data_IF_039614061128
#
_entry.id   IF_039614061128
#
_cell.length_a   1.000
_cell.length_b   1.000
_cell.length_c   1.000
_cell.angle_alpha   90.00
_cell.angle_beta   90.00
_cell.angle_gamma   90.00
#
_symmetry.space_group_name_H-M   'P 1'
#
loop_
_entity.id
_entity.type
_entity.pdbx_description
1 polymer ?
#
# COMPACT_ATOMS: atom_id res chain seq x y z
N UNK A 1 9.10 24.29 -20.73
CA UNK A 1 9.82 24.33 -19.40
C UNK A 1 8.69 25.17 -18.62
N UNK A 2 8.61 24.35 -17.60
CA UNK A 2 7.95 24.55 -16.58
C UNK A 2 8.96 25.33 -15.70
N UNK A 3 9.14 26.81 -14.58
CA UNK A 3 9.22 27.42 -13.50
C UNK A 3 9.16 26.95 -12.47
N UNK A 4 11.09 25.66 -12.50
CA UNK A 4 11.03 25.20 -11.07
C UNK A 4 12.44 25.32 -10.44
N UNK A 5 12.28 25.36 -9.28
CA UNK A 5 14.05 25.43 -8.59
C UNK A 5 14.30 23.84 -8.21
N UNK A 6 15.78 23.37 -8.43
CA UNK A 6 16.01 21.94 -7.72
C UNK A 6 16.54 22.47 -6.27
N UNK A 7 16.42 22.23 -5.25
CA UNK A 7 16.85 22.40 -3.99
C UNK A 7 17.91 20.90 -3.67
N UNK A 8 18.95 21.80 -3.70
CA UNK A 8 20.27 21.12 -3.48
C UNK A 8 20.90 21.30 -1.86
N UNK A 9 20.16 22.31 -1.21
CA UNK A 9 21.19 22.43 -0.05
C UNK A 9 19.86 22.64 1.15
N UNK A 10 20.53 22.46 2.31
CA UNK A 10 19.64 22.84 3.61
C UNK A 10 19.11 24.17 3.78
N UNK A 11 19.83 24.95 3.31
CA UNK A 11 19.10 26.54 3.28
C UNK A 11 18.54 26.90 2.60
N UNK A 12 18.33 26.26 1.15
CA UNK A 12 17.15 25.95 0.09
C UNK A 12 16.35 25.43 0.85
N UNK A 13 16.17 24.25 1.24
CA UNK A 13 15.36 23.67 1.69
C UNK A 13 14.63 24.48 3.05
N UNK A 14 15.10 24.81 3.99
CA UNK A 14 14.83 25.80 4.86
C UNK A 14 14.05 26.76 4.42
N UNK A 15 14.11 27.64 3.54
CA UNK A 15 13.46 28.79 3.08
C UNK A 15 12.71 28.14 2.29
N UNK A 16 12.43 27.16 1.60
CA UNK A 16 10.66 26.52 0.94
C UNK A 16 9.95 26.26 2.12
N UNK A 17 10.76 25.21 3.24
CA UNK A 17 9.93 24.72 4.15
C UNK A 17 8.95 25.97 5.17
N UNK A 18 9.84 27.05 5.48
CA UNK A 18 9.36 28.06 5.92
C UNK A 18 7.99 28.87 5.22
N UNK A 19 8.32 28.79 3.81
CA UNK A 19 7.15 29.37 2.78
C UNK A 19 5.91 28.50 2.81
N UNK A 20 6.29 27.24 2.31
CA UNK A 20 5.01 25.98 2.21
C UNK A 20 4.39 26.08 3.86
N UNK A 21 4.90 26.45 4.66
CA UNK A 21 4.05 26.44 6.07
C UNK A 21 2.88 27.37 6.03
N UNK A 22 2.91 28.48 5.26
CA UNK A 22 2.06 29.56 5.67
C UNK A 22 0.88 29.64 3.80
N UNK A 23 1.03 28.10 3.53
CA UNK A 23 0.10 28.03 1.93
C UNK A 23 -1.14 27.06 2.86
N UNK A 24 -1.92 27.46 2.18
CA UNK A 24 -3.15 26.35 2.07
C UNK A 24 -2.98 24.74 2.20
N UNK A 25 -2.38 24.26 0.98
CA UNK A 25 -2.17 22.87 0.52
C UNK A 25 -0.78 23.28 -0.33
N UNK A 26 -0.42 22.01 0.01
CA UNK A 26 0.53 21.09 -0.98
C UNK A 26 0.33 20.41 -2.12
N UNK A 27 0.70 20.50 -3.57
CA UNK A 27 0.77 19.21 -4.04
C UNK A 27 2.16 18.30 -3.99
N UNK A 28 1.94 17.22 -4.06
CA UNK A 28 3.32 16.56 -3.64
C UNK A 28 3.17 15.32 -4.40
N UNK A 29 4.70 14.35 -4.62
CA UNK A 29 4.64 13.20 -5.88
C UNK A 29 6.44 12.84 -5.27
N UNK A 30 6.43 11.86 -5.27
CA UNK A 30 7.91 11.24 -5.09
C UNK A 30 8.19 10.34 -6.17
N UNK A 31 9.72 10.23 -6.81
CA UNK A 31 10.79 9.16 -7.59
C UNK A 31 11.12 8.89 -6.81
N UNK A 32 11.25 7.36 -6.86
CA UNK A 32 11.81 6.10 -6.06
C UNK A 32 12.33 5.21 -7.16
N UNK A 33 13.51 4.04 -6.40
CA UNK A 33 13.85 3.11 -7.02
C UNK A 33 13.71 1.78 -5.76
N UNK A 34 12.90 0.67 -6.67
CA UNK A 34 12.54 -0.42 -5.66
C UNK A 34 13.03 -1.78 -6.47
N UNK A 35 14.02 -1.64 -7.21
CA UNK A 35 14.18 -2.88 -8.37
C UNK A 35 14.73 -4.04 -7.43
N UNK A 36 15.82 -3.95 -6.85
CA UNK A 36 16.61 -5.05 -5.88
C UNK A 36 16.57 -4.75 -4.33
N UNK A 37 15.85 -3.94 -3.70
CA UNK A 37 15.84 -3.76 -2.15
C UNK A 37 14.52 -4.06 -1.78
N UNK A 38 14.64 -4.33 -0.12
CA UNK A 38 13.05 -4.71 0.05
C UNK A 38 12.78 -3.08 0.77
N UNK A 39 13.29 -2.18 0.75
CA UNK A 39 13.28 -0.40 1.20
C UNK A 39 13.55 -0.15 -0.36
N UNK A 40 12.34 0.98 -0.28
CA UNK A 40 12.33 2.12 -1.88
C UNK A 40 13.32 3.03 -1.53
N UNK A 41 14.00 3.36 -2.46
CA UNK A 41 15.41 4.32 -2.37
C UNK A 41 14.52 5.36 -2.67
N UNK A 42 14.14 6.89 -2.06
CA UNK A 42 13.73 7.88 -3.09
C UNK A 42 14.89 8.65 -3.64
N UNK A 43 14.09 9.28 -4.95
CA UNK A 43 14.83 9.74 -5.77
C UNK A 43 14.86 10.91 -5.52
N UNK A 44 14.14 11.78 -5.69
CA UNK A 44 13.15 13.21 -5.71
C UNK A 44 11.89 12.94 -5.32
N UNK A 45 11.62 14.40 -4.39
CA UNK A 45 10.23 15.28 -3.78
C UNK A 45 10.01 16.04 -4.54
N UNK A 46 8.83 16.02 -5.43
CA UNK A 46 8.37 17.17 -6.54
C UNK A 46 7.09 17.62 -4.97
N UNK A 47 7.54 19.12 -4.92
CA UNK A 47 6.41 19.87 -4.35
C UNK A 47 5.94 21.05 -5.00
N UNK A 48 4.84 21.15 -4.96
CA UNK A 48 4.01 22.98 -5.74
C UNK A 48 3.14 23.71 -4.26
N UNK A 49 4.15 24.57 -3.76
CA UNK A 49 3.60 25.43 -2.76
C UNK A 49 3.00 26.89 -3.52
N UNK A 50 1.94 26.89 -3.52
CA UNK A 50 1.50 28.10 -4.24
C UNK A 50 2.23 28.55 -5.82
N UNK A 51 3.01 29.85 -5.59
CA UNK A 51 3.82 29.97 -6.33
C UNK A 51 5.24 29.25 -7.03
N UNK A 52 5.26 28.88 -5.61
CA UNK A 52 7.04 27.67 -5.78
C UNK A 52 6.80 26.38 -6.34
N UNK A 53 7.43 25.54 -7.16
CA UNK A 53 7.20 24.88 -7.84
C UNK A 53 8.81 24.17 -7.19
N UNK A 54 8.88 23.18 -6.54
CA UNK A 54 10.74 22.67 -6.33
C UNK A 54 10.56 21.25 -6.54
N UNK A 55 11.64 21.09 -6.76
CA UNK A 55 12.36 19.44 -7.34
C UNK A 55 13.26 19.38 -5.74
N UNK A 56 13.12 18.75 -4.83
CA UNK A 56 14.07 18.53 -3.54
C UNK A 56 14.72 16.82 -3.77
N UNK A 57 15.92 17.42 -4.19
CA UNK A 57 16.74 16.40 -4.13
C UNK A 57 17.46 15.19 -3.09
N UNK A 58 16.99 14.14 -2.70
CA UNK A 58 17.66 13.62 -1.33
C UNK A 58 19.24 12.90 -1.47
N UNK A 59 19.37 12.97 -2.85
CA UNK A 59 20.19 11.95 -3.09
C UNK A 59 21.75 13.08 -3.02
N UNK A 60 21.43 13.63 -2.90
CA UNK A 60 23.12 15.03 -2.81
C UNK A 60 23.24 14.67 -1.39
N UNK A 61 22.35 14.01 -0.42
CA UNK A 61 22.46 14.40 1.33
C UNK A 61 22.48 15.31 1.73
N UNK A 62 20.54 15.97 1.24
CA UNK A 62 20.32 16.86 2.20
C UNK A 62 19.11 16.19 3.69
N UNK A 63 19.47 17.04 4.52
CA UNK A 63 18.67 16.67 6.06
C UNK A 63 17.41 16.97 5.56
N UNK A 64 16.32 16.00 5.25
CA UNK A 64 14.83 16.23 5.03
C UNK A 64 14.26 16.34 6.63
N UNK A 65 14.96 16.15 7.67
CA UNK A 65 13.62 16.46 8.69
C UNK A 65 13.46 17.76 8.83
N UNK A 66 13.30 18.51 8.33
CA UNK A 66 12.57 19.91 8.41
C UNK A 66 11.29 19.60 7.44
N UNK A 67 11.73 18.88 6.75
CA UNK A 67 10.36 18.92 5.21
C UNK A 67 9.39 17.70 5.82
N UNK A 68 10.08 16.98 6.85
CA UNK A 68 9.12 15.68 7.18
C UNK A 68 8.26 16.44 8.53
N UNK A 69 8.62 17.37 8.91
CA UNK A 69 7.98 18.10 10.02
C UNK A 69 6.88 19.20 9.62
N UNK A 70 7.25 19.51 8.38
CA UNK A 70 5.96 20.49 7.76
C UNK A 70 4.91 19.73 7.08
N UNK A 71 5.42 18.44 6.67
CA UNK A 71 4.16 17.60 6.31
C UNK A 71 3.28 16.82 7.60
N UNK A 72 4.18 16.96 8.52
CA UNK A 72 3.07 16.22 10.11
C UNK A 72 2.66 17.34 10.43
N UNK A 73 2.37 18.87 10.09
CA UNK A 73 1.86 19.75 10.64
C UNK A 73 0.48 19.57 10.35
N UNK A 74 -0.72 19.68 11.05
CA UNK A 74 -1.54 19.67 11.17
C UNK A 74 -2.65 20.81 10.13
N UNK A 75 -1.86 21.86 9.89
CA UNK A 75 -2.68 22.84 9.19
C UNK A 75 -2.33 23.16 7.70
N UNK A 76 -1.02 22.17 7.23
CA UNK A 76 -0.52 21.57 6.01
C UNK A 76 -1.32 20.42 5.42
N UNK A 77 -2.14 21.28 4.61
CA UNK A 77 -3.12 20.08 3.38
C UNK A 77 -2.46 19.32 2.47
N UNK A 78 -2.12 18.56 2.27
CA UNK A 78 -1.45 17.44 1.50
C UNK A 78 -2.16 17.03 0.37
N UNK A 79 -1.98 16.98 -0.91
CA UNK A 79 -2.57 16.93 -2.29
C UNK A 79 -1.99 16.16 -3.01
N UNK A 80 -2.19 14.38 -3.10
CA UNK A 80 -1.56 13.88 -4.41
C UNK A 80 -2.20 13.14 -4.82
N UNK A 81 -1.71 12.42 -6.32
CA UNK A 81 -2.68 11.48 -7.17
C UNK A 81 -2.26 10.08 -6.96
N UNK A 82 -3.13 9.42 -6.62
CA UNK A 82 -3.18 7.66 -6.68
C UNK A 82 -1.89 7.33 -5.54
N UNK A 83 -1.75 8.01 -4.56
CA UNK A 83 -0.10 8.34 -3.77
C UNK A 83 0.03 7.04 -3.17
N UNK A 84 -0.74 5.21 -3.41
CA UNK A 84 -0.67 4.39 -2.93
C UNK A 84 1.25 3.84 -2.69
N UNK A 85 2.10 4.09 -3.67
CA UNK A 85 3.54 3.90 -3.46
C UNK A 85 4.37 5.39 -2.47
N UNK A 86 4.05 6.08 -2.49
CA UNK A 86 4.59 7.28 -2.20
C UNK A 86 4.08 7.19 -0.62
N UNK A 87 2.77 6.25 -0.06
CA UNK A 87 2.83 6.71 1.25
C UNK A 87 3.61 5.61 1.86
N UNK A 88 3.94 4.44 0.93
CA UNK A 88 5.28 3.68 1.51
C UNK A 88 6.21 4.41 1.82
N UNK A 89 6.44 5.71 1.33
CA UNK A 89 7.84 6.20 1.31
C UNK A 89 7.57 7.43 2.26
N UNK A 90 6.61 7.78 2.38
CA UNK A 90 6.45 9.03 3.82
C UNK A 90 6.17 7.97 4.85
N UNK A 91 5.92 6.20 4.79
CA UNK A 91 5.65 5.88 6.04
C UNK A 91 7.34 5.51 7.09
N UNK A 92 8.08 5.20 5.21
CA UNK A 92 9.70 4.45 5.58
C UNK A 92 10.26 5.76 6.54
N UNK A 93 9.98 7.03 5.94
CA UNK A 93 10.93 8.06 6.40
C UNK A 93 10.72 8.79 7.64
N UNK A 94 9.61 8.71 7.73
CA UNK A 94 8.55 9.52 8.42
C UNK A 94 8.13 8.81 9.91
N UNK A 95 8.32 7.85 9.92
CA UNK A 95 7.89 6.78 10.90
C UNK A 95 6.05 7.04 11.46
N UNK A 96 5.97 8.44 11.57
CA UNK A 96 4.36 8.78 11.25
C UNK A 96 3.66 9.41 10.04
N UNK A 97 2.68 8.92 9.40
CA UNK A 97 2.09 9.41 8.12
C UNK A 97 1.21 10.44 8.27
N UNK A 98 0.77 11.75 7.78
CA UNK A 98 0.48 12.53 7.43
C UNK A 98 -1.36 11.94 7.68
N UNK A 99 -2.52 12.97 8.56
CA UNK A 99 -3.28 11.97 8.20
C UNK A 99 -4.31 13.32 7.39
N UNK A 100 -3.74 14.62 6.74
CA UNK A 100 -4.46 15.43 6.20
C UNK A 100 -4.05 15.32 4.77
N UNK A 101 -4.45 13.94 4.30
CA UNK A 101 -4.25 14.20 2.74
C UNK A 101 -5.01 13.90 2.28
N UNK A 102 -5.24 14.75 0.60
CA UNK A 102 -6.84 14.35 -0.30
C UNK A 102 -5.70 13.90 -1.71
N UNK A 103 -6.46 12.89 -1.71
CA UNK A 103 -5.71 11.99 -2.83
C UNK A 103 -6.60 12.66 -4.03
N UNK A 104 -6.26 13.12 -4.94
CA UNK A 104 -7.37 13.41 -6.45
C UNK A 104 -7.66 12.10 -6.97
N UNK A 105 -6.94 11.13 -7.06
CA UNK A 105 -7.50 9.61 -7.80
C UNK A 105 -8.75 9.41 -6.65
N UNK A 106 -8.86 9.87 -5.67
CA UNK A 106 -10.13 9.30 -4.97
C UNK A 106 -10.89 10.40 -5.20
N UNK A 107 -11.19 11.51 -5.27
CA UNK A 107 -11.81 12.47 -5.31
C UNK A 107 -11.99 12.19 -6.73
N UNK A 108 -11.67 12.41 -7.98
CA UNK A 108 -12.10 11.98 -9.08
C UNK A 108 -13.39 10.95 -9.49
N UNK A 109 -12.62 9.47 -8.44
CA UNK A 109 -13.61 8.72 -8.63
C UNK A 109 -14.87 9.39 -8.16
N UNK A 110 -15.44 10.04 -6.80
CA UNK A 110 -16.42 10.05 -6.26
C UNK A 110 -17.27 11.58 -6.72
N UNK A 111 -16.67 12.21 -7.75
CA UNK A 111 -17.07 12.61 -8.48
C UNK A 111 -17.42 12.46 -9.94
N UNK A 112 -17.36 10.98 -10.21
CA UNK A 112 -17.88 10.52 -11.43
C UNK A 112 -16.70 10.24 -12.60
N UNK A 113 -15.67 10.56 -12.06
CA UNK A 113 -14.45 10.80 -13.41
C UNK A 113 -13.82 9.16 -13.66
N UNK A 114 -14.64 8.09 -12.98
CA UNK A 114 -13.98 6.60 -13.22
C UNK A 114 -13.36 6.37 -11.89
N UNK A 115 -13.39 5.11 -11.36
CA UNK A 115 -12.62 4.23 -10.48
C UNK A 115 -11.18 4.72 -10.26
N UNK A 116 -10.15 4.77 -11.09
CA UNK A 116 -9.19 4.94 -11.13
C UNK A 116 -8.71 5.60 -12.65
N UNK A 117 -9.11 6.98 -12.51
CA UNK A 117 -8.49 7.90 -13.73
C UNK A 117 -6.75 8.12 -13.02
N UNK A 118 -6.12 8.06 -14.03
CA UNK A 118 -4.35 7.78 -14.11
C UNK A 118 -4.63 9.53 -14.01
N UNK A 119 -3.22 9.76 -13.53
CA UNK A 119 -2.86 11.51 -13.69
C UNK A 119 -2.79 11.88 -15.46
N UNK A 120 -2.30 11.73 -16.00
CA UNK A 120 -2.67 11.92 -17.19
C UNK A 120 -3.60 12.31 -18.04
N UNK A 121 -4.49 11.60 -17.33
CA UNK A 121 -5.92 11.72 -18.11
C UNK A 121 -6.60 12.33 -17.04
N UNK A 122 -6.27 12.67 -15.71
CA UNK A 122 -6.67 13.99 -14.80
C UNK A 122 -6.54 15.01 -15.34
N UNK A 123 -5.39 15.37 -15.94
CA UNK A 123 -4.82 16.29 -16.39
C UNK A 123 -4.99 16.92 -18.15
N UNK A 124 -5.68 16.22 -18.30
CA UNK A 124 -6.01 15.84 -19.88
C UNK A 124 -7.61 16.38 -19.89
N UNK A 125 -8.01 15.94 -18.81
CA UNK A 125 -9.86 16.80 -18.20
C UNK A 125 -10.15 17.30 -17.83
N UNK A 126 -8.95 18.14 -17.18
CA UNK A 126 -9.04 19.60 -17.07
C UNK A 126 -8.28 20.26 -17.37
N UNK A 127 -7.33 20.53 -18.38
CA UNK A 127 -6.84 21.45 -19.22
C UNK A 127 -6.43 21.29 -20.54
N UNK A 128 -6.89 19.86 -21.63
CA UNK A 128 -6.67 19.65 -22.33
C UNK A 128 -5.11 19.55 -22.82
N UNK A 129 -4.17 19.45 -21.72
CA UNK A 129 -3.11 19.41 -22.03
C UNK A 129 -2.54 17.24 -21.58
N UNK A 130 -1.56 17.03 -22.86
CA UNK A 130 -1.24 15.51 -22.80
C UNK A 130 0.09 15.60 -22.43
N UNK A 131 0.31 14.97 -21.24
CA UNK A 131 1.56 15.16 -20.44
C UNK A 131 2.21 13.65 -20.40
N UNK A 132 3.13 13.63 -21.10
CA UNK A 132 4.52 12.75 -21.25
C UNK A 132 4.69 11.92 -19.97
N UNK A 133 4.69 10.37 -20.14
CA UNK A 133 5.17 9.27 -19.75
C UNK A 133 6.02 8.64 -19.26
N UNK A 134 7.07 9.03 -20.08
CA UNK A 134 7.93 8.47 -20.37
C UNK A 134 9.26 8.29 -19.70
N UNK A 135 9.61 8.81 -19.09
CA UNK A 135 10.16 9.20 -17.92
C UNK A 135 9.70 8.29 -16.14
N UNK A 136 8.70 7.86 -16.15
CA UNK A 136 7.95 7.68 -15.01
C UNK A 136 9.02 5.88 -14.19
N UNK A 137 10.03 5.43 -15.01
CA UNK A 137 10.43 4.24 -15.21
C UNK A 137 12.23 4.54 -15.09
N UNK A 138 12.59 5.60 -15.26
CA UNK A 138 13.83 5.89 -15.48
C UNK A 138 14.64 5.46 -14.31
N UNK A 139 15.68 5.80 -14.00
CA UNK A 139 16.89 5.59 -13.07
C UNK A 139 16.65 7.00 -12.00
N UNK A 140 16.15 7.38 -11.67
CA UNK A 140 15.31 8.45 -10.60
C UNK A 140 16.89 8.36 -9.66
N UNK A 141 17.75 7.23 -9.16
CA UNK A 141 19.10 7.42 -8.77
C UNK A 141 20.18 8.08 -9.22
N UNK A 142 20.52 7.81 -10.36
CA UNK A 142 21.29 8.35 -11.47
C UNK A 142 21.51 9.98 -11.30
N UNK A 143 22.75 10.46 -11.25
CA UNK A 143 22.90 12.17 -10.96
C UNK A 143 24.06 12.41 -11.85
N UNK A 144 23.92 13.37 -12.63
CA UNK A 144 22.59 14.54 -12.92
C UNK A 144 21.73 14.02 -13.35
N UNK A 145 20.18 14.05 -12.98
CA UNK A 145 18.95 14.01 -13.58
C UNK A 145 19.37 14.70 -14.88
N UNK A 146 18.81 14.20 -15.99
CA UNK A 146 18.45 14.91 -17.16
C UNK A 146 16.92 16.03 -17.65
N UNK A 147 17.45 16.77 -18.35
CA UNK A 147 16.20 17.83 -18.22
C UNK A 147 14.75 17.31 -18.24
N UNK A 148 14.73 16.33 -19.18
CA UNK A 148 13.54 15.96 -19.73
C UNK A 148 13.13 14.81 -18.06
N UNK A 149 13.94 14.31 -17.36
CA UNK A 149 13.12 14.13 -15.76
C UNK A 149 12.99 14.51 -15.26
N UNK A 150 13.48 15.89 -15.12
CA UNK A 150 13.05 17.44 -14.16
C UNK A 150 12.37 18.09 -14.67
N UNK A 151 11.61 18.08 -16.06
CA UNK A 151 10.42 18.34 -16.58
C UNK A 151 9.25 17.52 -16.43
N UNK A 152 9.31 16.21 -16.13
CA UNK A 152 7.97 15.43 -16.03
C UNK A 152 7.93 15.26 -14.39
N UNK A 153 9.28 15.33 -13.96
CA UNK A 153 9.08 15.48 -11.80
C UNK A 153 8.29 16.85 -11.92
N UNK A 154 8.48 17.54 -12.41
CA UNK A 154 7.74 18.89 -11.98
C UNK A 154 6.27 19.03 -12.78
N UNK A 155 5.82 18.33 -13.43
CA UNK A 155 4.71 18.38 -14.34
C UNK A 155 3.75 17.49 -13.37
N UNK A 156 4.13 16.66 -12.66
CA UNK A 156 3.29 15.68 -11.99
C UNK A 156 2.73 16.78 -10.98
N UNK A 157 3.28 17.37 -10.16
CA UNK A 157 2.65 18.68 -9.01
C UNK A 157 2.22 20.09 -10.22
N UNK A 158 2.37 20.15 -11.42
CA UNK A 158 2.47 21.50 -11.07
C UNK A 158 1.21 21.85 -11.43
N UNK A 159 0.32 20.73 -12.79
CA UNK A 159 -0.80 20.95 -13.04
C UNK A 159 -1.90 20.00 -11.81
N UNK A 160 -1.24 19.35 -11.28
CA UNK A 160 -2.17 19.10 -9.51
C UNK A 160 -2.70 19.67 -9.10
N UNK A 161 -1.95 20.94 -8.53
CA UNK A 161 -1.80 21.75 -7.82
C UNK A 161 -3.20 22.77 -8.27
N UNK A 162 -3.37 23.36 -9.53
CA UNK A 162 -4.11 23.89 -10.00
C UNK A 162 -5.58 23.16 -10.27
N UNK A 163 -5.69 21.77 -10.46
CA UNK A 163 -6.57 20.55 -10.77
C UNK A 163 -7.40 20.66 -9.38
N UNK A 164 -6.90 20.37 -7.86
CA UNK A 164 -7.42 20.27 -6.87
C UNK A 164 -8.42 21.52 -6.77
N UNK A 165 -8.52 22.97 -6.12
CA UNK A 165 -9.51 23.60 -6.54
C UNK A 165 -10.61 22.94 -6.61
N UNK A 166 -10.62 22.83 -8.56
CA UNK A 166 -11.55 22.54 -9.47
C UNK A 166 -12.28 21.36 -9.01
N UNK A 167 -11.37 19.69 -9.02
CA UNK A 167 -11.86 19.00 -8.57
C UNK A 167 -12.52 19.10 -7.09
N UNK A 168 -11.94 19.53 -6.20
CA UNK A 168 -12.81 19.81 -4.66
C UNK A 168 -14.12 20.54 -4.96
N UNK A 169 -13.92 21.51 -5.95
CA UNK A 169 -15.84 22.35 -6.09
C UNK A 169 -17.07 21.63 -6.72
N UNK A 170 -16.30 20.54 -7.40
CA UNK A 170 -17.50 19.16 -7.83
C UNK A 170 -17.42 18.42 -6.73
N UNK A 171 -17.37 18.25 -5.75
CA UNK A 171 -17.69 17.61 -4.44
C UNK A 171 -18.64 18.33 -3.72
N UNK A 172 -19.55 17.74 -3.02
CA UNK A 172 -20.69 18.06 -2.55
C UNK A 172 -19.77 17.68 -0.68
N UNK A 173 -20.63 18.78 0.30
CA UNK A 173 -20.03 18.78 1.22
C UNK A 173 -19.71 16.96 2.26
N UNK A 174 -20.52 16.08 1.69
CA UNK A 174 -20.71 14.63 2.00
C UNK A 174 -19.82 13.90 1.51
N UNK A 175 -19.39 14.17 0.12
CA UNK A 175 -18.55 13.60 -0.73
C UNK A 175 -16.88 13.61 -0.56
N UNK A 176 -16.65 15.01 0.15
CA UNK A 176 -15.86 15.57 0.23
C UNK A 176 -14.91 15.00 1.66
N UNK A 177 -15.87 14.91 2.52
CA UNK A 177 -15.43 14.34 3.88
C UNK A 177 -15.31 12.47 3.63
N UNK A 178 -16.02 12.29 2.47
CA UNK A 178 -15.80 10.45 2.10
C UNK A 178 -14.24 10.23 1.53
N UNK A 179 -13.97 11.66 0.88
CA UNK A 179 -12.89 11.47 0.43
C UNK A 179 -11.50 11.41 1.16
N UNK A 180 -11.93 12.56 2.31
CA UNK A 180 -10.46 12.77 3.08
C UNK A 180 -10.52 11.49 3.96
N UNK A 181 -11.39 10.85 4.81
CA UNK A 181 -11.69 9.82 5.52
C UNK A 181 -11.09 8.31 4.97
N UNK A 182 -11.65 8.89 3.14
CA UNK A 182 -10.79 6.91 1.87
C UNK A 182 -9.33 7.53 2.30
N UNK A 183 -8.57 8.71 1.56
CA UNK A 183 -7.36 9.14 1.51
C UNK A 183 -6.63 8.41 2.79
N UNK A 184 -6.76 9.39 4.24
CA UNK A 184 -6.62 9.10 5.48
C UNK A 184 -6.61 7.56 5.87
N UNK A 185 -7.90 6.52 5.68
CA UNK A 185 -7.51 4.87 5.50
C UNK A 185 -6.62 4.35 4.92
N UNK A 186 -6.18 4.76 3.77
CA UNK A 186 -5.33 4.28 2.72
C UNK A 186 -3.60 4.55 3.11
N UNK A 187 -3.57 6.11 3.83
CA UNK A 187 -2.62 6.11 4.07
C UNK A 187 -2.01 5.17 5.56
N UNK A 188 -2.96 5.13 6.32
CA UNK A 188 -3.36 4.43 7.59
C UNK A 188 -2.85 2.94 7.25
N UNK A 189 -3.17 2.60 6.65
CA UNK A 189 -2.78 0.62 5.75
C UNK A 189 -1.41 0.67 5.19
N UNK A 190 -0.95 2.15 4.44
CA UNK A 190 0.39 1.67 3.99
C UNK A 190 1.71 1.53 5.20
N UNK A 191 1.45 2.62 6.80
CA UNK A 191 1.94 1.37 8.28
C UNK A 191 1.32 1.02 8.47
N UNK A 192 0.24 -0.21 8.23
CA UNK A 192 0.36 -1.04 8.80
C UNK A 192 0.77 -2.28 8.40
N UNK A 193 1.77 -3.05 9.41
CA UNK A 193 2.37 -4.36 9.40
C UNK A 193 1.60 -5.34 10.17
N UNK A 194 1.27 -6.25 9.24
CA UNK A 194 0.92 -7.92 9.56
C UNK A 194 1.80 -8.40 10.87
N UNK A 195 1.61 -8.63 11.79
CA UNK A 195 2.33 -9.63 12.90
C UNK A 195 2.95 -10.68 11.90
N UNK A 196 4.07 -10.69 12.55
CA UNK A 196 4.50 -12.39 11.63
C UNK A 196 3.97 -13.45 11.68
N UNK A 197 3.21 -13.73 12.59
CA UNK A 197 3.08 -15.28 13.10
C UNK A 197 1.45 -15.60 12.58
N UNK A 198 0.84 -13.77 12.31
CA UNK A 198 -0.40 -14.36 11.56
C UNK A 198 -0.14 -14.13 9.37
N UNK A 199 0.94 -13.95 8.90
CA UNK A 199 1.42 -13.83 7.99
C UNK A 199 0.41 -14.87 7.30
N UNK A 200 0.77 -15.69 7.63
CA UNK A 200 0.34 -17.69 7.11
C UNK A 200 -0.96 -16.98 6.68
N UNK A 201 -1.79 -16.37 7.31
CA UNK A 201 -3.81 -16.40 7.03
C UNK A 201 -4.03 -15.64 5.51
N UNK A 202 -2.96 -14.63 5.30
CA UNK A 202 -3.00 -14.03 4.23
C UNK A 202 -2.28 -14.22 2.64
N UNK A 203 -1.54 -15.58 2.98
CA UNK A 203 -0.70 -16.72 2.15
C UNK A 203 -1.93 -17.31 0.76
N UNK A 204 -1.88 -16.82 -0.07
CA UNK A 204 -2.63 -17.23 -1.17
C UNK A 204 -2.69 -18.90 -1.41
N UNK A 205 -2.04 -19.25 -1.08
CA UNK A 205 -2.22 -21.14 -1.42
C UNK A 205 -2.34 -21.73 -0.36
N UNK A 206 -2.36 -21.46 1.00
CA UNK A 206 -1.97 -21.23 2.67
C UNK A 206 -3.34 -23.07 2.82
N UNK A 207 -4.01 -22.81 2.56
CA UNK A 207 -5.38 -23.46 2.13
C UNK A 207 -4.92 -25.32 1.22
N UNK A 208 -4.10 -24.88 0.94
CA UNK A 208 -3.46 -26.44 0.45
C UNK A 208 -2.49 -27.24 1.15
N UNK A 209 -1.92 -26.79 2.73
CA UNK A 209 -1.28 -27.24 3.46
C UNK A 209 -2.17 -27.69 4.72
N UNK A 210 -2.10 -29.24 5.15
CA UNK A 210 -2.30 -29.39 6.54
C UNK A 210 -2.03 -28.24 8.03
N UNK A 211 -2.27 -28.51 9.10
CA UNK A 211 -2.73 -27.99 10.40
C UNK A 211 -0.89 -27.95 10.38
N UNK A 212 0.03 -28.95 10.66
CA UNK A 212 1.49 -29.10 10.70
C UNK A 212 2.22 -28.09 9.41
N UNK A 213 1.94 -28.54 8.64
CA UNK A 213 2.29 -27.49 7.17
C UNK A 213 2.32 -26.20 7.39
N UNK A 214 0.98 -25.87 7.81
CA UNK A 214 0.63 -24.40 7.77
C UNK A 214 1.67 -23.98 9.50
N UNK A 215 2.02 -24.43 10.25
CA UNK A 215 3.10 -24.41 11.50
C UNK A 215 4.28 -24.20 10.57
N UNK A 216 4.78 -24.61 10.10
CA UNK A 216 6.15 -24.76 9.38
C UNK A 216 5.96 -23.53 8.41
N UNK A 217 4.54 -23.13 7.44
CA UNK A 217 4.66 -22.18 6.34
C UNK A 217 4.45 -20.76 7.54
N UNK A 218 4.13 -20.74 8.50
CA UNK A 218 3.79 -19.40 9.43
C UNK A 218 5.47 -19.47 9.51
N UNK A 219 6.45 -20.08 10.12
CA UNK A 219 7.65 -19.46 10.63
C UNK A 219 8.65 -19.18 9.27
N UNK A 220 8.32 -20.18 8.80
CA UNK A 220 9.16 -19.81 7.02
C UNK A 220 8.76 -18.41 6.76
N UNK A 221 7.29 -17.62 6.32
CA UNK A 221 7.14 -16.93 6.46
C UNK A 221 8.09 -15.69 7.18
N UNK A 222 8.35 -16.07 8.52
CA UNK A 222 8.59 -15.07 9.46
C UNK A 222 9.94 -15.02 9.12
N UNK A 223 10.90 -16.42 8.87
CA UNK A 223 12.18 -15.84 7.97
C UNK A 223 12.66 -15.43 7.21
N UNK A 224 11.29 -15.64 6.35
CA UNK A 224 12.21 -15.10 4.63
C UNK A 224 11.42 -13.33 5.04
N UNK A 225 10.66 -12.75 5.75
CA UNK A 225 10.70 -11.73 6.05
C UNK A 225 11.86 -11.07 6.64
N UNK A 226 12.17 -11.35 7.73
CA UNK A 226 13.28 -11.34 8.36
C UNK A 226 14.16 -11.02 7.53
N UNK A 227 14.89 -12.21 6.63
CA UNK A 227 15.62 -12.38 5.63
C UNK A 227 16.12 -11.08 4.87
N UNK A 228 14.69 -11.21 4.29
CA UNK A 228 14.06 -9.93 3.25
C UNK A 228 14.89 -8.66 4.13
N UNK A 229 14.45 -8.04 5.29
CA UNK A 229 14.88 -7.06 5.97
C UNK A 229 16.24 -6.89 6.12
N UNK A 230 16.66 -7.74 6.58
CA UNK A 230 17.91 -7.76 7.24
C UNK A 230 19.28 -7.42 5.79
N UNK A 231 19.17 -8.23 4.58
CA UNK A 231 19.69 -8.15 3.55
C UNK A 231 19.15 -6.92 2.41
N UNK A 232 18.13 -5.88 2.68
CA UNK A 232 17.90 -5.47 2.10
C UNK A 232 17.53 -5.67 0.46
N UNK A 233 16.89 -7.11 0.75
CA UNK A 233 16.32 -7.33 -0.32
C UNK A 233 14.86 -7.78 -0.87
N UNK A 234 14.24 -7.85 -2.40
CA UNK A 234 13.01 -8.18 -2.43
C UNK A 234 12.39 -9.63 -1.68
N UNK A 235 11.44 -9.76 -1.33
CA UNK A 235 11.01 -11.46 -0.64
C UNK A 235 10.93 -12.46 -1.63
N UNK A 236 11.02 -12.19 -2.96
CA UNK A 236 10.90 -13.05 -4.13
C UNK A 236 11.89 -13.16 -4.35
N UNK A 237 13.08 -12.58 -3.79
CA UNK A 237 14.72 -12.70 -4.27
C UNK A 237 15.08 -13.73 -2.86
N UNK A 238 14.48 -13.62 -1.51
CA UNK A 238 14.74 -14.68 -0.81
C UNK A 238 14.50 -15.82 -1.19
N UNK A 239 13.18 -16.20 -1.19
CA UNK A 239 12.59 -17.23 -1.82
C UNK A 239 10.98 -16.68 -2.37
N UNK A 240 10.55 -17.83 -3.45
CA UNK A 240 9.13 -17.30 -4.30
C UNK A 240 8.28 -18.22 -3.49
N UNK A 241 6.75 -17.45 -3.32
CA UNK A 241 5.76 -17.95 -2.74
C UNK A 241 5.51 -19.49 -2.99
N UNK A 242 5.67 -19.94 -4.20
CA UNK A 242 5.27 -21.42 -4.45
C UNK A 242 6.40 -22.53 -3.74
N UNK A 243 7.91 -21.28 -3.51
CA UNK A 243 9.26 -22.31 -3.38
C UNK A 243 8.59 -22.50 -1.57
N UNK A 244 8.70 -21.06 -0.66
CA UNK A 244 7.78 -21.60 0.37
C UNK A 244 6.69 -22.70 0.96
N UNK A 245 5.75 -22.50 -0.29
CA UNK A 245 4.64 -23.56 -0.09
C UNK A 245 5.14 -25.08 -0.42
N UNK A 246 6.06 -25.27 -1.87
CA UNK A 246 6.95 -26.40 -1.22
C UNK A 246 7.42 -26.73 0.18
N UNK A 247 8.48 -25.92 0.40
CA UNK A 247 9.28 -26.29 1.90
C UNK A 247 8.52 -26.24 2.74
N UNK A 248 7.45 -25.93 2.79
CA UNK A 248 5.95 -26.02 4.21
C UNK A 248 5.85 -27.35 3.47
N UNK A 249 5.47 -27.78 2.99
CA UNK A 249 4.16 -29.52 2.63
C UNK A 249 5.64 -30.45 2.45
N UNK A 250 7.06 -30.78 1.33
CA UNK A 250 8.19 -31.36 2.12
C UNK A 250 9.11 -31.11 3.54
N UNK A 251 8.93 -30.54 4.10
CA UNK A 251 9.55 -30.67 5.28
C UNK A 251 11.04 -31.01 5.55
N UNK A 252 11.97 -30.64 4.85
CA UNK A 252 13.49 -31.15 4.72
C UNK A 252 13.93 -30.54 5.49
N UNK A 253 14.88 -31.53 5.99
CA UNK A 253 15.56 -31.79 7.18
C UNK A 253 17.32 -31.44 7.55
N UNK A 254 17.37 -31.51 5.66
CA UNK A 254 19.34 -31.44 5.75
C UNK A 254 18.97 -30.41 4.11
N UNK A 255 20.53 -29.88 4.43
CA UNK A 255 20.47 -29.02 3.27
C UNK A 255 21.00 -30.03 1.60
N UNK A 256 20.83 -31.09 1.76
CA UNK A 256 20.39 -31.99 0.79
C UNK A 256 19.62 -32.09 0.17
N UNK A 257 18.21 -31.85 0.92
CA UNK A 257 17.19 -32.32 0.78
C UNK A 257 16.46 -30.40 0.38
N UNK A 258 17.25 -29.94 0.75
CA UNK A 258 16.50 -28.06 0.14
C UNK A 258 17.44 -28.19 -1.21
N UNK A 259 18.44 -29.34 -1.85
CA UNK A 259 18.27 -29.03 -3.14
C UNK A 259 17.81 -29.02 -3.98
N UNK A 260 16.52 -30.04 -3.53
CA UNK A 260 15.36 -30.24 -4.51
C UNK A 260 14.16 -29.73 -4.78
N UNK A 261 14.38 -28.84 -3.37
CA UNK A 261 13.59 -27.50 -3.47
C UNK A 261 13.27 -26.81 -4.83
N UNK A 262 12.10 -26.42 -5.15
CA UNK A 262 12.33 -26.02 -6.93
C UNK A 262 12.15 -23.95 -6.65
N UNK A 263 13.21 -23.66 -7.53
CA UNK A 263 14.28 -22.44 -7.27
C UNK A 263 14.09 -21.82 -6.01
N UNK A 264 14.59 -22.82 -5.10
CA UNK A 264 15.45 -22.29 -3.94
C UNK A 264 16.60 -22.12 -4.83
N UNK A 265 17.39 -20.55 -4.20
CA UNK A 265 19.17 -20.98 -4.95
C UNK A 265 20.09 -21.40 -4.43
N UNK A 266 21.12 -21.87 -4.91
CA UNK A 266 21.67 -22.64 -4.27
C UNK A 266 22.71 -21.35 -3.19
N UNK A 267 22.70 -20.14 -3.91
CA UNK A 267 23.36 -18.95 -2.77
C UNK A 267 22.36 -19.11 -1.74
N UNK A 268 20.64 -18.64 -1.05
CA UNK A 268 19.97 -18.87 -0.24
C UNK A 268 20.51 -20.40 0.67
N UNK A 269 20.78 -21.70 -0.18
CA UNK A 269 21.33 -22.49 0.36
C UNK A 269 22.43 -22.66 1.21
N UNK A 270 23.20 -21.84 0.69
CA UNK A 270 24.40 -21.95 1.13
C UNK A 270 24.69 -20.44 2.06
N UNK A 271 23.98 -19.49 2.33
CA UNK A 271 23.96 -18.38 3.01
C UNK A 271 22.95 -18.45 4.42
N UNK A 272 22.12 -19.36 4.04
CA UNK A 272 20.64 -19.35 5.12
C UNK A 272 20.23 -20.53 5.25
N UNK A 273 20.37 -21.68 4.73
CA UNK A 273 20.27 -22.90 4.86
C UNK A 273 19.89 -23.21 6.29
N UNK A 274 21.02 -22.84 6.79
CA UNK A 274 20.49 -23.47 8.36
C UNK A 274 19.51 -22.74 9.20
N UNK A 275 19.17 -21.46 8.59
CA UNK A 275 18.41 -20.72 9.31
C UNK A 275 17.33 -21.06 9.03
N UNK A 276 17.42 -21.20 7.83
CA UNK A 276 15.48 -22.16 6.62
C UNK A 276 15.43 -23.19 7.64
N UNK A 277 16.51 -24.40 7.98
CA UNK A 277 16.23 -25.25 8.75
C UNK A 277 15.56 -25.68 10.05
N UNK A 278 16.17 -24.17 10.85
CA UNK A 278 15.61 -23.95 11.95
C UNK A 278 14.35 -23.19 11.85
N UNK A 279 13.77 -22.71 10.83
CA UNK A 279 12.26 -22.61 10.93
C UNK A 279 11.30 -23.71 10.91
N UNK A 280 11.81 -24.56 9.47
CA UNK A 280 11.29 -25.81 9.41
C UNK A 280 11.53 -26.71 10.39
N UNK A 281 12.39 -26.73 11.47
CA UNK A 281 12.22 -27.32 12.67
C UNK A 281 11.78 -27.16 13.81
N UNK A 282 11.26 -25.61 13.91
CA UNK A 282 10.80 -24.63 14.85
C UNK A 282 8.81 -24.99 14.27
N UNK A 283 8.71 -24.65 13.58
CA UNK A 283 7.35 -25.19 12.84
C UNK A 283 6.89 -26.54 12.90
N UNK A 284 7.87 -27.77 13.01
CA UNK A 284 7.60 -28.85 13.25
C UNK A 284 7.41 -29.43 14.68
N UNK A 285 8.38 -28.81 15.56
CA UNK A 285 7.87 -28.60 16.76
C UNK A 285 6.91 -27.90 17.77
N UNK A 286 6.70 -26.98 16.67
CA UNK A 286 5.28 -26.38 16.90
C UNK A 286 3.88 -27.35 18.13
N UNK A 287 3.72 -26.90 19.02
CA UNK A 287 2.63 -27.86 19.75
C UNK A 287 1.30 -27.54 19.65
N UNK A 288 0.75 -26.20 19.12
CA UNK A 288 0.01 -25.32 19.07
C UNK A 288 -0.23 -25.09 17.61
N UNK A 289 -0.96 -25.84 16.45
CA UNK A 289 -1.06 -25.90 15.33
C UNK A 289 -2.47 -25.22 14.63
N UNK A 290 -2.08 -24.06 13.38
CA UNK A 290 -3.06 -23.18 13.02
C UNK A 290 -4.38 -23.90 12.75
N UNK A 291 -5.26 -23.47 12.88
CA UNK A 291 -7.00 -24.36 12.37
C UNK A 291 -6.35 -24.60 10.65
N UNK A 292 -6.96 -25.63 10.20
CA UNK A 292 -7.34 -25.77 8.75
C UNK A 292 -7.62 -24.47 8.17
N UNK A 293 -7.11 -23.97 6.92
CA UNK A 293 -7.29 -23.38 5.51
C UNK A 293 -8.04 -24.15 4.84
N UNK A 294 -9.09 -23.43 4.42
CA UNK A 294 -9.98 -23.91 3.32
C UNK A 294 -9.61 -23.51 2.11
N UNK A 295 -10.13 -22.98 0.82
CA UNK A 295 -10.10 -22.77 -0.28
C UNK A 295 -11.35 -21.86 -0.22
N UNK A 296 -11.36 -20.44 0.28
CA UNK A 296 -12.59 -19.51 0.13
C UNK A 296 -13.62 -19.51 -0.72
N UNK A 297 -13.52 -20.04 -1.73
CA UNK A 297 -14.56 -19.93 -3.08
C UNK A 297 -15.30 -21.57 -2.83
N UNK A 298 -14.98 -22.48 -1.84
CA UNK A 298 -15.29 -23.82 -1.98
C UNK A 298 -16.21 -24.18 -0.82
N UNK A 299 -15.60 -22.83 0.22
CA UNK A 299 -16.70 -22.91 1.71
C UNK A 299 -18.13 -23.12 1.56
N UNK A 300 -18.69 -23.77 2.22
CA UNK A 300 -20.28 -23.98 1.83
C UNK A 300 -20.85 -23.04 2.24
N UNK A 301 -21.95 -21.75 1.81
CA UNK A 301 -22.53 -20.70 1.66
C UNK A 301 -21.71 -19.53 1.22
N UNK A 302 -20.16 -19.96 0.85
CA UNK A 302 -19.76 -18.81 -0.11
C UNK A 302 -20.57 -17.67 -1.16
N UNK A 303 -21.06 -18.52 -2.01
CA UNK A 303 -21.91 -18.17 -3.12
C UNK A 303 -23.24 -16.99 -2.59
N UNK A 304 -24.22 -17.55 -1.81
CA UNK A 304 -24.32 -16.42 -1.00
C UNK A 304 -24.29 -15.48 -0.45
N UNK A 305 -23.30 -15.42 0.40
CA UNK A 305 -22.96 -14.86 1.13
C UNK A 305 -22.04 -13.89 0.82
N UNK A 306 -21.51 -13.96 -0.61
CA UNK A 306 -20.63 -12.81 -1.36
C UNK A 306 -22.26 -12.21 -2.01
N UNK A 307 -22.82 -12.41 -2.74
CA UNK A 307 -23.57 -12.06 -3.41
C UNK A 307 -24.51 -11.38 -2.41
N UNK A 308 -25.13 -11.43 -0.89
CA UNK A 308 -25.39 -10.65 -0.09
C UNK A 308 -24.74 -9.39 0.09
N UNK A 309 -23.78 -9.42 0.23
CA UNK A 309 -22.95 -8.41 0.18
C UNK A 309 -22.03 -7.72 -0.73
N UNK A 310 -22.64 -8.22 -2.00
CA UNK A 310 -22.07 -7.32 -3.18
C UNK A 310 -23.57 -6.60 -3.09
N UNK A 311 -24.58 -7.23 -2.68
CA UNK A 311 -25.74 -6.53 -2.88
C UNK A 311 -25.97 -4.93 -1.83
N UNK A 312 -25.51 -5.35 -1.07
CA UNK A 312 -25.32 -4.08 0.19
C UNK A 312 -24.27 -2.93 -0.32
N UNK A 313 -23.27 -3.42 -1.26
CA UNK A 313 -22.29 -2.76 -1.78
C UNK A 313 -22.92 -2.13 -3.08
N UNK A 314 -23.71 -2.56 -4.01
CA UNK A 314 -24.38 -1.98 -4.45
C UNK A 314 -25.39 -0.61 -4.21
N UNK A 315 -26.09 -1.03 -3.66
CA UNK A 315 -27.57 -0.40 -2.79
C UNK A 315 -26.51 0.85 -2.14
N UNK A 316 -25.43 0.50 -1.23
CA UNK A 316 -24.89 2.11 -0.66
C UNK A 316 -24.05 2.98 -1.91
N UNK A 317 -24.06 2.37 -2.88
CA UNK A 317 -22.87 2.65 -4.06
C UNK A 317 -23.97 3.74 -4.84
N UNK A 318 -25.19 3.05 -5.24
CA UNK A 318 -26.53 3.95 -5.27
C UNK A 318 -26.86 5.20 -4.45
N UNK A 319 -27.03 4.94 -3.05
CA UNK A 319 -27.16 5.75 -2.13
C UNK A 319 -26.51 6.75 -2.51
N UNK A 320 -24.75 6.81 -2.32
CA UNK A 320 -23.98 7.58 -2.46
C UNK A 320 -23.68 8.77 -3.86
N UNK A 321 -24.34 7.53 -4.60
CA UNK A 321 -24.05 8.10 -6.05
C UNK A 321 -22.63 8.02 -6.80
N UNK A 322 -21.74 7.14 -6.47
CA UNK A 322 -20.81 6.47 -6.62
C UNK A 322 -20.90 4.90 -7.57
N UNK A 323 -19.58 4.95 -8.53
CA UNK A 323 -19.25 3.52 -8.96
C UNK A 323 -19.55 2.38 -7.86
N UNK A 324 -19.72 1.45 -7.39
CA UNK A 324 -20.07 -0.01 -6.70
C UNK A 324 -18.37 -0.44 -6.53
N UNK A 325 -17.77 -0.39 -7.26
CA UNK A 325 -16.22 -0.35 -7.17
C UNK A 325 -15.50 0.14 -6.01
N UNK A 326 -16.03 1.61 -5.82
CA UNK A 326 -15.52 2.63 -4.97
C UNK A 326 -15.73 1.75 -3.50
N UNK A 327 -17.21 1.35 -3.50
CA UNK A 327 -17.23 0.89 -1.69
C UNK A 327 -17.02 -0.21 -1.49
N UNK A 328 -16.41 -1.12 -2.42
CA UNK A 328 -15.62 -2.57 -2.43
C UNK A 328 -15.34 -3.33 -3.84
N UNK A 329 -14.63 -3.53 -3.75
CA UNK A 329 -13.59 -4.24 -4.72
C UNK A 329 -14.14 -5.95 -4.17
N UNK A 330 -14.28 -6.73 -5.18
CA UNK A 330 -14.08 -8.52 -4.71
C UNK A 330 -13.33 -9.46 -3.85
N UNK A 331 -11.89 -8.24 -3.88
CA UNK A 331 -11.33 -8.52 -2.79
C UNK A 331 -11.41 -8.03 -1.61
N UNK A 332 -12.14 -7.02 -1.41
CA UNK A 332 -12.49 -6.43 -0.20
C UNK A 332 -13.46 -7.62 0.14
N UNK A 333 -14.45 -7.63 -0.26
CA UNK A 333 -15.51 -8.64 0.15
C UNK A 333 -14.78 -9.89 0.69
N UNK A 334 -14.22 -10.12 -0.61
CA UNK A 334 -13.07 -12.20 0.34
C UNK A 334 -12.67 -11.58 1.52
N UNK A 335 -12.19 -10.27 1.68
CA UNK A 335 -11.28 -10.49 3.15
C UNK A 335 -12.31 -10.23 4.33
N UNK A 336 -13.62 -10.03 3.80
CA UNK A 336 -14.11 -10.03 4.92
C UNK A 336 -15.36 -11.22 5.12
N UNK A 337 -15.34 -12.15 4.25
CA UNK A 337 -15.75 -13.28 3.78
C UNK A 337 -14.42 -14.05 5.18
N UNK A 338 -13.54 -14.21 4.84
CA UNK A 338 -12.21 -14.75 4.94
C UNK A 338 -11.90 -14.37 6.67
N UNK A 339 -12.19 -13.41 7.04
CA UNK A 339 -12.17 -12.75 7.95
C UNK A 339 -13.24 -13.40 9.29
N UNK A 340 -14.17 -13.62 8.64
CA UNK A 340 -15.55 -14.22 9.83
C UNK A 340 -15.24 -15.68 9.80
N UNK A 341 -14.46 -16.48 8.51
CA UNK A 341 -14.81 -17.74 8.92
C UNK A 341 -13.11 -18.57 8.87
N UNK A 342 -12.63 -17.66 8.87
CA UNK A 342 -10.82 -18.05 8.69
C UNK A 342 -10.03 -17.80 9.99
N UNK A 343 -10.58 -16.46 9.89
CA UNK A 343 -9.59 -15.69 11.12
C UNK A 343 -9.73 -15.83 12.50
N UNK A 344 -8.82 -16.71 12.95
CA UNK A 344 -9.24 -17.06 14.45
C UNK A 344 -9.41 -15.87 15.43
N UNK A 345 -10.13 -15.48 16.63
CA UNK A 345 -10.15 -14.67 17.57
C UNK A 345 -9.05 -14.05 18.09
N UNK A 346 -8.46 -14.89 18.49
CA UNK A 346 -7.11 -14.30 18.94
C UNK A 346 -5.87 -13.37 17.74
N UNK A 347 -5.84 -13.81 16.72
CA UNK A 347 -5.74 -12.92 15.90
C UNK A 347 -6.37 -11.90 15.50
N UNK A 348 -7.79 -11.58 15.45
CA UNK A 348 -8.47 -10.50 15.70
C UNK A 348 -7.92 -9.29 16.20
N UNK A 349 -7.49 -10.05 17.77
CA UNK A 349 -6.78 -8.66 18.79
C UNK A 349 -5.72 -8.14 18.01
N UNK A 350 -4.90 -8.88 17.31
CA UNK A 350 -3.63 -8.61 17.26
C UNK A 350 -3.69 -7.62 15.11
N UNK A 351 -4.63 -8.30 14.43
CA UNK A 351 -4.90 -7.51 13.05
C UNK A 351 -6.09 -6.51 12.76
N UNK A 352 -5.33 -5.57 12.25
CA UNK A 352 -6.52 -4.68 11.60
C UNK A 352 -7.90 -5.50 10.81
N UNK A 353 -8.91 -4.77 11.39
CA UNK A 353 -10.46 -5.66 10.54
C UNK A 353 -10.20 -4.89 9.18
N UNK A 354 -11.11 -5.86 8.19
CA UNK A 354 -11.10 -5.65 6.97
C UNK A 354 -11.71 -4.44 6.68
N UNK A 355 -11.77 -3.44 5.18
CA UNK A 355 -11.80 -2.41 4.86
C UNK A 355 -13.45 -1.90 4.85
N UNK A 356 -14.07 -2.77 5.29
CA UNK A 356 -15.73 -2.79 5.02
C UNK A 356 -16.49 -2.90 6.78
N UNK A 357 -15.38 -3.21 7.42
CA UNK A 357 -15.76 -2.69 9.37
C UNK A 357 -15.08 -1.31 9.12
N UNK A 358 -14.73 -0.89 8.70
CA UNK A 358 -13.70 0.54 9.47
C UNK A 358 -14.29 2.17 8.42
N UNK A 359 -13.72 2.81 9.22
CA UNK A 359 -14.18 4.27 7.99
C UNK A 359 -15.44 4.17 8.28
N UNK A 360 -15.80 5.10 6.83
CA UNK A 360 -16.57 5.17 6.49
C UNK A 360 -17.84 4.18 6.42
N UNK A 361 -16.85 3.28 5.46
CA UNK A 361 -17.69 2.05 5.01
C UNK A 361 -18.02 1.12 6.26
N UNK A 362 -17.31 1.27 7.42
CA UNK A 362 -18.10 0.50 8.73
C UNK A 362 -19.15 0.80 9.29
N UNK A 363 -19.32 2.30 9.24
CA UNK A 363 -20.33 2.91 9.87
C UNK A 363 -21.33 2.81 8.98
N UNK A 364 -21.60 2.47 7.51
CA UNK A 364 -22.73 2.15 6.47
C UNK A 364 -23.07 0.44 6.54
N UNK A 365 -22.38 -0.31 6.79
CA UNK A 365 -22.36 -1.64 6.34
C UNK A 365 -22.22 -2.96 7.50
N UNK A 366 -21.59 -2.17 8.48
CA UNK A 366 -21.31 -3.02 9.72
C UNK A 366 -22.46 -4.04 10.32
N UNK A 367 -23.46 -3.24 10.15
CA UNK A 367 -24.71 -3.66 11.05
C UNK A 367 -25.49 -4.67 9.98
N UNK A 368 -25.42 -4.36 8.33
CA UNK A 368 -25.72 -5.22 7.85
C UNK A 368 -24.61 -6.35 7.52
N UNK A 369 -23.53 -6.18 7.57
CA UNK A 369 -22.90 -7.37 7.51
C UNK A 369 -22.87 -8.66 8.15
N UNK A 370 -22.99 -7.98 9.86
CA UNK A 370 -23.16 -9.04 10.98
C UNK A 370 -24.28 -10.00 10.33
N UNK A 371 -25.69 -8.91 10.37
CA UNK A 371 -27.03 -9.71 9.79
C UNK A 371 -26.44 -10.96 8.76
N UNK A 372 -25.84 -11.19 7.42
CA UNK A 372 -25.61 -11.70 6.87
C UNK A 372 -24.77 -13.25 7.68
N UNK A 373 -23.69 -12.26 7.96
CA UNK A 373 -23.25 -13.80 8.73
C UNK A 373 -23.97 -14.52 9.99
N UNK A 374 -25.22 -13.87 10.79
CA UNK A 374 -25.86 -14.69 11.72
C UNK A 374 -26.78 -15.52 10.90
N UNK A 375 -27.10 -15.04 9.83
CA UNK A 375 -28.19 -16.04 8.71
C UNK A 375 -27.61 -17.53 8.44
N UNK A 376 -26.21 -17.39 8.00
CA UNK A 376 -25.56 -18.27 7.59
C UNK A 376 -25.25 -19.52 8.40
N UNK A 377 -24.88 -19.44 10.04
CA UNK A 377 -25.02 -20.32 11.17
C UNK A 377 -26.18 -20.68 11.50
#
# INVERSE_FOLDING_TARGET
MLPYQVITSNAELLAFCEHARHVPYLALDTEFVRNRTYYARLGLVQVRAADQLVLIDPVVGLDLEPFWELLKDPNVHIVIHAGGEDYEILAQHMGQIPTHIFDTQIGAAFAGHGEALGYAALVKHYTDIEVDKSQSRTDWMQRPLAPEQLDYAAADVFYLHDIYPRLRSELSAEKLELVEAESALQVAKRGEQTPTKWLYLFFGNAWQCNRQQLAVLRELMGWRLDRAKKSDIPLGFVAKDHTLLELARRMPETTGQLRGITDLSPMTIRYAGDDLLAAIRQGKAATELPAQLERLTDMRGYKPVFNAIKQQITALAKELGIEPGMVASRRQINDVIHWQWQVPNEAKSDLSPPDLYVGWRGAKLSTHLEAIFKRDR
#
